data_IF_294048900710
#
_entry.id   IF_294048900710
#
_cell.length_a   1.000
_cell.length_b   1.000
_cell.length_c   1.000
_cell.angle_alpha   90.00
_cell.angle_beta   90.00
_cell.angle_gamma   90.00
#
_symmetry.space_group_name_H-M   'P 1'
#
loop_
_entity.id
_entity.type
_entity.pdbx_description
1 polymer ?
#
# COMPACT_ATOMS: atom_id res chain seq x y z
N UNK A 1 4.27 -42.61 -8.78
CA UNK A 1 3.97 -41.79 -7.40
C UNK A 1 3.13 -40.43 -8.01
N UNK A 2 2.42 -39.88 -7.89
CA UNK A 2 1.86 -38.55 -7.61
C UNK A 2 2.78 -37.45 -7.18
N UNK A 3 3.84 -36.54 -7.87
CA UNK A 3 4.42 -35.72 -7.80
C UNK A 3 3.35 -34.25 -7.34
N UNK A 4 3.66 -34.77 -5.76
CA UNK A 4 3.04 -33.86 -4.80
C UNK A 4 3.73 -32.52 -4.57
N UNK A 5 4.17 -31.67 -5.88
CA UNK A 5 4.68 -30.55 -6.25
C UNK A 5 3.99 -29.41 -6.75
N UNK A 6 2.73 -29.39 -7.54
CA UNK A 6 2.18 -28.76 -8.42
C UNK A 6 1.93 -27.80 -7.81
N UNK A 7 1.62 -27.41 -6.69
CA UNK A 7 1.04 -26.41 -5.89
C UNK A 7 1.60 -25.33 -4.93
N UNK A 8 2.94 -26.04 -4.73
CA UNK A 8 3.99 -25.09 -3.72
C UNK A 8 4.61 -23.56 -4.40
N UNK A 9 3.70 -23.55 -5.39
CA UNK A 9 4.11 -21.93 -5.78
C UNK A 9 2.96 -21.28 -7.25
N UNK A 10 1.88 -21.96 -6.90
CA UNK A 10 0.75 -21.20 -7.27
C UNK A 10 0.78 -19.97 -6.01
N UNK A 11 0.60 -18.60 -6.66
CA UNK A 11 0.34 -17.81 -6.13
C UNK A 11 -1.02 -17.53 -6.54
N UNK A 12 -2.37 -17.82 -5.24
CA UNK A 12 -3.64 -17.80 -5.90
C UNK A 12 -3.91 -16.64 -4.83
N UNK A 13 -4.80 -15.82 -5.81
CA UNK A 13 -5.45 -14.71 -5.45
C UNK A 13 -6.18 -15.36 -4.34
N UNK A 14 -6.21 -15.39 -3.19
CA UNK A 14 -6.83 -15.12 -1.95
C UNK A 14 -7.41 -13.35 -1.88
N UNK A 15 -8.57 -13.27 -1.14
CA UNK A 15 -8.75 -11.47 -1.20
C UNK A 15 -9.35 -11.24 -2.54
N UNK A 16 -10.36 -11.01 -2.82
CA UNK A 16 -10.72 -10.67 -4.42
C UNK A 16 -11.75 -9.27 -4.25
N UNK A 17 -12.09 -8.65 -2.89
CA UNK A 17 -12.42 -7.73 -2.65
C UNK A 17 -11.72 -6.57 -3.31
N UNK A 18 -12.62 -4.97 -3.22
CA UNK A 18 -12.44 -3.63 -3.17
C UNK A 18 -11.79 -3.44 -1.68
N UNK A 19 -10.13 -3.12 -1.86
CA UNK A 19 -10.02 -2.68 -0.51
C UNK A 19 -10.76 -1.12 -0.31
N UNK A 20 -10.29 -0.71 0.51
CA UNK A 20 -10.33 0.85 0.79
C UNK A 20 -8.88 0.99 1.23
N UNK A 21 -9.14 3.14 1.38
CA UNK A 21 -7.56 3.18 1.64
C UNK A 21 -8.19 4.70 2.34
N UNK A 22 -7.24 5.42 3.20
CA UNK A 22 -7.25 6.41 4.00
C UNK A 22 -5.72 7.10 4.22
N UNK A 23 -5.16 8.19 4.03
CA UNK A 23 -4.59 8.84 4.47
C UNK A 23 -4.21 8.65 6.01
N UNK A 24 -2.63 8.41 6.83
CA UNK A 24 -3.12 9.04 8.17
C UNK A 24 -2.11 10.53 8.28
N UNK A 25 -2.05 10.57 9.54
CA UNK A 25 -1.24 11.91 9.82
C UNK A 25 0.04 12.19 8.91
N UNK A 26 0.52 13.17 8.37
CA UNK A 26 1.80 13.45 7.79
C UNK A 26 2.24 13.60 6.17
N UNK A 27 0.61 13.40 5.72
CA UNK A 27 0.47 14.37 4.45
C UNK A 27 0.21 15.71 3.98
N UNK A 28 0.11 16.35 5.13
CA UNK A 28 -0.61 17.64 5.02
C UNK A 28 -2.13 17.66 5.65
N UNK A 29 -2.99 18.70 6.05
CA UNK A 29 -3.79 18.63 6.19
C UNK A 29 -5.20 18.30 5.43
N UNK A 30 -4.72 18.76 3.89
CA UNK A 30 -5.78 18.27 2.98
C UNK A 30 -5.27 17.03 2.37
N UNK A 31 -4.02 16.26 2.61
CA UNK A 31 -4.18 14.98 1.87
C UNK A 31 -5.21 14.30 1.97
N UNK A 32 -4.89 13.51 0.44
CA UNK A 32 -6.06 12.30 0.37
C UNK A 32 -5.28 11.56 -0.39
N UNK A 33 -6.09 9.84 -0.54
CA UNK A 33 -5.54 9.06 -1.28
C UNK A 33 -6.69 8.39 -2.08
N UNK A 34 -6.47 8.09 -2.87
CA UNK A 34 -7.44 7.00 -4.21
C UNK A 34 -7.15 5.62 -4.25
N UNK A 35 -7.65 5.05 -4.42
CA UNK A 35 -7.38 3.59 -5.04
C UNK A 35 -7.49 3.94 -6.50
N UNK A 36 -6.91 3.25 -7.63
CA UNK A 36 -7.41 3.06 -9.12
C UNK A 36 -7.88 1.96 -9.16
N UNK A 37 -9.06 2.44 -10.53
CA UNK A 37 -9.85 1.76 -10.84
C UNK A 37 -8.80 0.07 -11.31
N UNK A 38 -9.87 -0.67 -10.97
CA UNK A 38 -9.47 -2.19 -10.84
C UNK A 38 -8.27 -2.85 -9.55
N UNK A 39 -8.48 -1.81 -8.86
CA UNK A 39 -7.48 -2.76 -7.49
C UNK A 39 -8.48 -3.39 -6.87
N UNK A 40 -7.49 -4.48 -5.96
CA UNK A 40 -7.85 -5.80 -5.18
C UNK A 40 -7.50 -5.94 -3.75
N UNK A 41 -8.14 -6.45 -3.34
CA UNK A 41 -7.24 -6.99 -2.06
C UNK A 41 -5.69 -7.60 -2.42
N UNK A 42 -5.20 -8.11 -3.49
CA UNK A 42 -4.03 -8.34 -3.97
C UNK A 42 -3.14 -7.12 -4.68
N UNK A 43 -3.93 -6.52 -5.36
CA UNK A 43 -2.73 -5.98 -6.23
C UNK A 43 -3.21 -4.32 -6.76
N UNK A 44 -2.95 -3.47 -6.67
CA UNK A 44 -3.72 -2.28 -6.80
C UNK A 44 -2.82 -0.99 -6.65
N UNK A 45 -3.24 0.12 -6.76
CA UNK A 45 -2.34 1.55 -7.13
C UNK A 45 -3.32 2.55 -6.40
N UNK A 46 -2.43 2.97 -5.54
CA UNK A 46 -3.07 4.19 -5.03
C UNK A 46 -2.29 5.79 -5.10
N UNK A 47 -3.27 6.54 -5.46
CA UNK A 47 -2.92 7.46 -5.88
C UNK A 47 -2.51 8.44 -4.68
N UNK A 48 -2.34 9.20 -3.76
CA UNK A 48 -1.83 9.97 -2.68
C UNK A 48 -1.76 11.64 -2.90
N UNK A 49 -2.87 12.55 -3.01
CA UNK A 49 -1.86 13.60 -3.20
C UNK A 49 -1.83 14.15 -1.56
N UNK A 50 -0.39 14.83 -1.83
CA UNK A 50 0.14 15.41 -0.59
C UNK A 50 0.13 17.16 -0.63
N UNK A 51 -0.78 17.39 0.83
CA UNK A 51 -0.79 18.97 0.22
C UNK A 51 0.46 19.35 1.09
N UNK A 52 1.32 19.08 1.18
CA UNK A 52 2.58 19.65 2.10
C UNK A 52 2.21 20.20 3.44
N UNK A 53 3.51 21.05 3.85
CA UNK A 53 2.84 21.98 4.73
C UNK A 53 3.49 21.52 6.23
N UNK A 54 2.98 22.46 6.92
CA UNK A 54 3.62 21.80 8.82
C UNK A 54 2.75 20.40 8.98
N UNK A 55 3.69 19.52 9.58
CA UNK A 55 3.20 18.53 9.53
C UNK A 55 2.96 18.16 11.24
N UNK A 56 2.06 17.45 11.56
CA UNK A 56 1.75 16.83 12.97
C UNK A 56 3.05 15.70 13.65
N UNK A 57 3.72 15.19 12.45
CA UNK A 57 4.61 13.97 12.81
C UNK A 57 5.62 14.27 11.98
N UNK A 58 6.73 13.15 11.89
CA UNK A 58 7.73 13.19 10.60
C UNK A 58 7.44 12.11 9.68
N UNK A 59 6.77 11.27 9.54
CA UNK A 59 6.84 10.37 8.65
C UNK A 59 4.99 10.20 8.03
N UNK A 60 4.63 9.53 7.31
CA UNK A 60 3.50 9.93 5.98
C UNK A 60 2.48 8.87 6.49
N UNK A 61 1.78 8.29 6.79
CA UNK A 61 1.01 6.76 6.95
C UNK A 61 -0.05 6.78 5.41
N UNK A 62 -0.34 5.08 4.49
CA UNK A 62 -1.42 5.13 4.04
C UNK A 62 -1.90 4.02 4.70
N UNK A 63 -2.88 3.68 5.13
CA UNK A 63 -3.53 2.54 5.16
C UNK A 63 -4.67 2.04 3.93
N UNK A 64 -4.55 0.46 3.07
CA UNK A 64 -5.23 0.19 2.65
C UNK A 64 -6.01 -0.92 3.57
N UNK A 65 -6.94 -1.29 3.54
CA UNK A 65 -7.92 -1.94 4.57
C UNK A 65 -8.52 -3.09 3.54
N UNK A 66 -8.32 -4.30 3.42
CA UNK A 66 -8.77 -4.91 2.29
C UNK A 66 -9.84 -5.13 2.88
N UNK A 67 -10.68 -5.84 1.95
CA UNK A 67 -12.18 -6.18 1.56
C UNK A 67 -12.60 -7.48 2.20
N UNK A 68 -11.52 -8.13 1.37
CA UNK A 68 -11.88 -9.69 2.36
C UNK A 68 -10.49 -10.06 3.17
N UNK A 69 -10.80 -10.39 4.54
CA UNK A 69 -9.52 -10.90 5.28
C UNK A 69 -8.89 -11.61 4.51
N UNK A 70 -7.60 -12.07 4.55
CA UNK A 70 -6.41 -13.36 4.35
C UNK A 70 -6.87 -14.05 5.86
N UNK A 71 -6.71 -15.50 5.56
CA UNK A 71 -6.61 -16.30 6.46
C UNK A 71 -5.33 -16.27 6.94
N UNK A 72 -4.35 -15.55 6.87
CA UNK A 72 -3.06 -15.61 7.75
C UNK A 72 -3.02 -13.72 7.05
N UNK A 73 -1.83 -13.44 7.71
CA UNK A 73 -1.21 -11.94 7.13
C UNK A 73 0.00 -12.44 5.74
N UNK A 74 -0.12 -11.79 4.84
CA UNK A 74 0.67 -12.33 3.29
C UNK A 74 2.01 -12.48 3.83
N UNK A 75 2.18 -13.27 2.86
CA UNK A 75 3.93 -13.50 3.59
C UNK A 75 5.27 -12.68 3.02
N UNK A 76 4.40 -12.06 1.72
CA UNK A 76 5.24 -11.17 1.21
C UNK A 76 4.36 -9.86 0.50
N UNK A 77 4.98 -8.88 0.45
CA UNK A 77 4.28 -7.32 -0.11
C UNK A 77 5.12 -6.83 -0.77
N UNK A 78 5.25 -6.78 -2.08
CA UNK A 78 6.04 -5.79 -3.30
C UNK A 78 5.36 -4.60 -3.03
N UNK A 79 5.92 -3.88 -2.37
CA UNK A 79 5.73 -1.43 -2.67
C UNK A 79 6.38 -1.11 -3.74
N UNK A 80 5.73 -0.31 -4.95
CA UNK A 80 6.68 0.74 -5.27
C UNK A 80 6.20 2.10 -5.31
N UNK A 81 7.18 2.77 -4.76
CA UNK A 81 6.44 4.26 -4.68
C UNK A 81 7.11 5.09 -5.94
N UNK A 82 6.61 5.77 -7.05
CA UNK A 82 6.97 6.74 -7.18
C UNK A 82 6.27 7.92 -6.77
N UNK A 83 7.37 8.99 -6.83
CA UNK A 83 6.38 10.29 -6.43
C UNK A 83 7.30 11.29 -7.61
N UNK A 84 6.83 12.89 -7.68
CA UNK A 84 6.96 13.46 -8.75
C UNK A 84 8.12 14.69 -7.67
N UNK A 85 8.64 14.29 -6.64
CA UNK A 85 9.63 15.04 -5.64
C UNK A 85 10.96 14.32 -5.98
N UNK A 86 12.27 14.20 -6.70
CA UNK A 86 12.59 13.30 -6.92
C UNK A 86 13.72 13.19 -5.08
N UNK A 87 13.85 14.10 -4.19
CA UNK A 87 14.05 14.24 -3.03
C UNK A 87 13.71 12.87 -2.19
N UNK A 88 12.25 12.72 -2.20
CA UNK A 88 11.54 11.99 -1.53
C UNK A 88 11.49 10.26 -1.36
N UNK A 89 12.69 10.18 -3.02
CA UNK A 89 12.42 8.87 -3.30
C UNK A 89 12.70 7.18 -2.80
N UNK A 90 12.15 6.73 -2.55
CA UNK A 90 12.43 5.74 -2.40
C UNK A 90 11.80 5.09 -0.34
N UNK A 91 11.12 6.44 0.14
CA UNK A 91 11.11 5.99 1.44
C UNK A 91 10.14 5.87 1.81
N UNK A 92 9.69 4.31 1.23
CA UNK A 92 8.41 3.71 2.01
C UNK A 92 8.82 2.68 2.81
N UNK A 93 8.05 1.88 3.68
CA UNK A 93 8.53 0.83 4.03
C UNK A 93 6.82 0.15 4.44
N UNK A 94 6.61 -1.10 4.66
CA UNK A 94 5.45 -1.29 4.93
C UNK A 94 5.25 -2.20 5.83
N UNK A 95 3.93 -2.38 6.31
CA UNK A 95 3.68 -3.66 7.95
C UNK A 95 2.19 -4.39 7.12
N UNK A 96 2.15 -6.12 6.81
CA UNK A 96 1.01 -5.94 6.61
C UNK A 96 0.50 -7.09 7.62
N UNK A 97 -0.71 -7.18 7.59
CA UNK A 97 -1.85 -8.15 8.34
C UNK A 97 -2.81 -8.31 7.89
N UNK A 98 -3.89 -9.52 8.08
CA UNK A 98 -4.55 -10.49 7.96
C UNK A 98 -5.66 -9.41 6.81
N UNK A 99 -6.22 -7.91 7.51
CA UNK A 99 -7.00 -7.53 7.24
C UNK A 99 -6.56 -5.97 6.71
N UNK A 100 -4.91 -5.69 6.46
CA UNK A 100 -4.97 -4.27 6.25
C UNK A 100 -3.25 -4.14 5.73
N UNK A 101 -3.14 -3.44 4.67
CA UNK A 101 -1.38 -3.22 4.20
C UNK A 101 -1.41 -1.75 4.63
N UNK A 102 -0.37 -1.26 5.64
CA UNK A 102 -0.01 -0.30 6.05
C UNK A 102 0.90 0.18 5.45
N UNK A 103 1.27 1.52 4.78
CA UNK A 103 2.59 1.74 3.93
C UNK A 103 3.32 3.38 5.21
N UNK A 104 4.19 3.16 5.76
CA UNK A 104 4.99 4.25 5.74
C UNK A 104 5.77 5.20 5.02
N UNK A 105 5.62 6.18 4.52
CA UNK A 105 6.75 7.27 4.09
C UNK A 105 7.02 7.60 5.63
N UNK A 106 8.78 7.79 4.85
CA UNK A 106 9.65 8.00 6.16
C UNK A 106 10.24 8.90 6.53
N UNK A 107 9.56 10.29 5.56
CA UNK A 107 10.38 11.74 5.27
C UNK A 107 8.99 12.12 5.14
N UNK A 108 8.88 13.54 5.40
CA UNK A 108 7.72 14.89 5.20
C UNK A 108 7.33 14.94 3.78
N UNK A 109 6.43 14.76 3.48
CA UNK A 109 6.15 14.35 1.41
C UNK A 109 5.68 15.91 1.16
N UNK A 110 6.64 16.65 0.14
CA UNK A 110 6.45 17.70 -0.35
C UNK A 110 5.26 17.71 -0.88
N UNK A 111 4.29 19.08 -1.40
CA UNK A 111 3.38 18.97 -2.19
C UNK A 111 3.42 18.25 -3.30
N UNK A 112 2.31 17.05 -3.49
CA UNK A 112 2.53 16.48 -4.89
C UNK A 112 1.68 15.37 -4.88
N UNK A 113 1.93 14.70 -6.14
CA UNK A 113 1.42 13.44 -6.22
C UNK A 113 2.44 12.36 -5.86
N UNK A 114 2.03 11.61 -5.60
CA UNK A 114 3.29 10.18 -4.99
C UNK A 114 2.31 8.89 -5.28
N UNK A 115 2.41 8.09 -6.04
CA UNK A 115 1.48 6.50 -6.70
C UNK A 115 2.61 5.43 -6.10
N UNK A 116 1.30 4.49 -5.28
CA UNK A 116 2.01 3.91 -4.84
C UNK A 116 1.53 2.32 -4.97
N UNK A 117 2.26 1.57 -6.13
CA UNK A 117 1.65 -0.23 -6.09
C UNK A 117 1.72 -1.07 -5.03
N UNK A 118 1.10 -1.80 -5.53
CA UNK A 118 1.39 -3.20 -4.17
C UNK A 118 0.71 -4.09 -5.10
N UNK A 119 1.24 -5.24 -4.56
CA UNK A 119 0.99 -6.49 -4.36
C UNK A 119 1.43 -7.69 -3.58
N UNK A 120 0.05 -7.95 -2.60
CA UNK A 120 0.60 -9.03 -1.57
C UNK A 120 0.39 -10.92 -2.14
N UNK A 121 1.27 -11.48 -1.28
CA UNK A 121 1.70 -12.47 -1.97
C UNK A 121 1.24 -13.67 -0.87
N UNK A 122 0.27 -13.98 -0.58
CA UNK A 122 -0.41 -14.66 0.15
C UNK A 122 -0.24 -16.12 0.49
#
# INVERSE_FOLDING_TARGET
MPKQGRNRGQITAEGNGTPTVAVGAGWGATGSAALTTGANDVAGQVVVTAAGGTYAQATATVTITFATSYAAAPRAVIVTCVNAVAIDTGHVSYAVTADALVLTYKVLPAAGAYTFDYLCIA
#
